data_IF_238295224802
#
_entry.id   IF_238295224802
#
_cell.length_a   1.000
_cell.length_b   1.000
_cell.length_c   1.000
_cell.angle_alpha   90.00
_cell.angle_beta   90.00
_cell.angle_gamma   90.00
#
_symmetry.space_group_name_H-M   'P 1'
#
loop_
_entity.id
_entity.type
_entity.pdbx_description
1 polymer ?
#
# COMPACT_ATOMS: atom_id res chain seq x y z
N UNK A 1 13.98 -16.45 -7.32
CA UNK A 1 13.07 -17.86 -7.00
C UNK A 1 14.32 -18.85 -6.44
N UNK A 2 14.03 -19.22 -5.09
CA UNK A 2 15.07 -19.88 -4.03
C UNK A 2 14.64 -20.96 -3.90
N UNK A 3 13.86 -22.17 -4.39
CA UNK A 3 13.54 -23.15 -3.99
C UNK A 3 12.88 -23.88 -5.63
N UNK A 4 13.07 -25.17 -5.88
CA UNK A 4 11.92 -26.10 -6.42
C UNK A 4 10.22 -25.85 -6.75
N UNK A 5 9.89 -25.55 -5.73
CA UNK A 5 8.77 -25.53 -5.27
C UNK A 5 7.55 -24.29 -6.12
N UNK A 6 9.10 -22.88 -5.34
CA UNK A 6 8.26 -21.57 -5.94
C UNK A 6 8.26 -21.23 -7.15
N UNK A 7 9.66 -21.77 -7.70
CA UNK A 7 9.70 -22.01 -9.46
C UNK A 7 8.51 -22.56 -10.14
N UNK A 8 8.09 -23.84 -9.18
CA UNK A 8 6.93 -25.17 -10.15
C UNK A 8 5.51 -23.91 -9.82
N UNK A 9 5.39 -23.20 -8.75
CA UNK A 9 4.64 -22.16 -8.40
C UNK A 9 4.30 -20.82 -9.41
N UNK A 10 5.40 -20.39 -9.31
CA UNK A 10 5.78 -19.11 -10.79
C UNK A 10 5.26 -19.34 -11.83
N UNK A 11 5.83 -20.72 -12.51
CA UNK A 11 5.26 -21.07 -14.07
C UNK A 11 3.50 -21.40 -13.83
N UNK A 12 2.49 -21.81 -12.60
CA UNK A 12 1.35 -22.09 -12.75
C UNK A 12 1.02 -20.71 -12.98
N UNK A 13 1.67 -19.73 -12.18
CA UNK A 13 1.18 -18.72 -11.94
C UNK A 13 1.57 -17.61 -13.76
N UNK A 14 1.64 -18.53 -14.85
CA UNK A 14 2.21 -17.79 -15.94
C UNK A 14 3.39 -16.83 -15.76
N UNK A 15 4.20 -16.97 -15.17
CA UNK A 15 5.55 -16.92 -14.76
C UNK A 15 6.40 -17.57 -15.44
N UNK A 16 6.82 -17.42 -16.93
CA UNK A 16 7.78 -18.14 -17.52
C UNK A 16 9.45 -18.29 -17.38
N UNK A 17 9.75 -16.55 -17.16
CA UNK A 17 11.24 -16.37 -17.11
C UNK A 17 11.19 -16.10 -15.39
N UNK A 18 11.68 -16.81 -14.21
CA UNK A 18 11.39 -16.12 -13.46
C UNK A 18 12.99 -15.55 -12.43
N UNK A 19 13.56 -15.24 -13.43
CA UNK A 19 15.12 -14.27 -13.12
C UNK A 19 14.91 -13.12 -14.02
N UNK A 20 14.17 -12.81 -14.44
CA UNK A 20 13.00 -11.48 -15.31
C UNK A 20 13.07 -10.63 -14.36
N UNK A 21 14.07 -9.34 -14.22
CA UNK A 21 13.88 -7.56 -13.76
C UNK A 21 12.88 -7.00 -14.10
N UNK A 22 11.99 -6.96 -13.06
CA UNK A 22 10.74 -6.20 -13.19
C UNK A 22 11.54 -4.71 -13.22
N UNK A 23 10.68 -3.75 -14.21
CA UNK A 23 10.85 -2.30 -13.75
C UNK A 23 9.31 -2.28 -12.79
N UNK A 24 8.95 -0.89 -12.67
CA UNK A 24 8.23 -0.25 -12.15
C UNK A 24 6.97 -0.28 -12.85
N UNK A 25 7.10 0.21 -13.99
CA UNK A 25 6.05 0.01 -15.46
C UNK A 25 5.32 -1.53 -15.38
N UNK A 26 6.50 -2.37 -15.40
CA UNK A 26 6.06 -3.57 -15.22
C UNK A 26 5.31 -4.83 -14.00
N UNK A 27 5.44 -4.40 -13.11
CA UNK A 27 4.78 -4.47 -11.77
C UNK A 27 3.19 -3.55 -11.54
N UNK A 28 3.59 -2.13 -12.23
CA UNK A 28 2.12 -1.27 -12.11
C UNK A 28 2.36 -0.38 -13.09
N UNK A 29 1.32 -0.70 -14.27
CA UNK A 29 1.22 0.18 -15.11
C UNK A 29 -0.63 0.56 -15.03
N UNK A 30 -0.66 1.48 -16.11
CA UNK A 30 -2.12 2.51 -16.51
C UNK A 30 -2.23 3.67 -15.65
N UNK A 31 -3.48 3.65 -15.29
CA UNK A 31 -4.30 4.33 -14.59
C UNK A 31 -4.14 3.84 -12.79
N UNK A 32 -3.31 3.93 -12.12
CA UNK A 32 -2.63 3.33 -10.66
C UNK A 32 -3.10 4.37 -9.76
N UNK A 33 -4.10 4.19 -9.16
CA UNK A 33 -4.19 4.28 -7.14
C UNK A 33 -3.65 3.80 -5.86
N UNK A 34 -2.71 4.60 -5.40
CA UNK A 34 -2.15 4.27 -4.19
C UNK A 34 -2.65 4.68 -2.83
N UNK A 35 -3.22 4.06 -1.75
CA UNK A 35 -3.57 4.60 -0.38
C UNK A 35 -2.41 3.76 0.21
N UNK A 36 -1.93 4.14 1.83
CA UNK A 36 -1.71 3.84 2.45
C UNK A 36 -1.95 4.73 3.74
N UNK A 37 -2.63 4.00 5.05
CA UNK A 37 -2.44 4.58 6.49
C UNK A 37 -1.53 4.10 7.35
N UNK A 38 -0.61 4.68 8.34
CA UNK A 38 0.04 4.36 9.26
C UNK A 38 -0.79 3.69 10.55
N UNK A 39 -0.80 2.48 11.08
CA UNK A 39 -0.67 2.24 11.76
C UNK A 39 -0.32 2.18 13.21
N UNK A 40 1.59 2.26 12.86
CA UNK A 40 2.41 2.43 13.91
C UNK A 40 3.22 3.86 13.37
N UNK A 41 3.72 4.50 14.31
CA UNK A 41 4.56 5.40 13.92
C UNK A 41 5.77 4.88 12.86
N UNK A 42 5.51 5.72 11.77
CA UNK A 42 6.84 5.75 10.55
C UNK A 42 7.08 6.68 10.08
N UNK A 43 8.09 6.61 9.13
CA UNK A 43 9.52 7.63 8.43
C UNK A 43 8.06 8.52 7.64
N UNK A 44 7.02 7.63 7.02
CA UNK A 44 6.04 7.97 5.73
C UNK A 44 5.04 8.61 6.33
N UNK A 45 4.05 7.81 7.14
CA UNK A 45 2.79 8.05 7.93
C UNK A 45 2.78 7.94 9.44
N UNK A 46 2.30 8.98 10.22
CA UNK A 46 2.06 8.63 11.62
C UNK A 46 1.21 7.41 11.93
N UNK A 47 0.86 6.28 13.21
CA UNK A 47 0.04 6.14 13.65
C UNK A 47 -1.05 6.00 13.80
N UNK A 48 -1.86 5.14 14.20
CA UNK A 48 -3.18 5.38 14.75
C UNK A 48 -2.81 6.26 16.32
N UNK A 49 -3.77 7.18 16.43
CA UNK A 49 -3.77 7.55 18.12
C UNK A 49 -5.15 7.31 18.52
N UNK A 50 -5.43 7.31 19.59
CA UNK A 50 -6.26 6.93 20.35
C UNK A 50 -6.62 8.01 21.43
N UNK A 51 -7.42 8.99 21.36
CA UNK A 51 -7.69 10.09 21.87
C UNK A 51 -9.25 9.55 22.71
N UNK A 52 -9.17 10.40 23.98
CA UNK A 52 -10.49 10.50 24.53
C UNK A 52 -11.51 10.44 23.99
N UNK A 53 -11.67 10.97 22.65
CA UNK A 53 -13.09 11.45 22.44
C UNK A 53 -12.62 11.09 20.52
N UNK A 54 -11.96 10.86 20.03
CA UNK A 54 -11.41 10.98 18.87
C UNK A 54 -10.25 9.80 18.56
N UNK A 55 -10.43 8.81 17.35
CA UNK A 55 -9.22 8.31 16.84
C UNK A 55 -8.78 8.93 16.15
N UNK A 56 -7.06 9.46 15.71
CA UNK A 56 -6.42 9.86 14.66
C UNK A 56 -6.13 9.42 13.45
N UNK A 57 -5.66 9.21 12.18
CA UNK A 57 -5.56 8.21 11.27
C UNK A 57 -4.66 9.08 10.27
N UNK A 58 -3.44 8.75 10.22
CA UNK A 58 -2.44 9.64 8.94
C UNK A 58 -2.67 8.62 7.54
N UNK A 59 -3.19 9.00 6.39
CA UNK A 59 -3.17 8.45 5.46
C UNK A 59 -3.24 9.07 4.04
N UNK A 60 -1.80 8.65 2.92
CA UNK A 60 -1.57 9.51 1.85
C UNK A 60 -2.52 8.43 0.63
N UNK A 61 -2.80 9.43 -0.34
CA UNK A 61 -3.38 9.10 -1.58
C UNK A 61 -2.53 9.67 -2.57
N UNK A 62 -2.52 9.11 -3.71
CA UNK A 62 -1.43 8.87 -5.15
C UNK A 62 -2.24 8.50 -6.01
N UNK A 63 -2.45 9.17 -7.41
CA UNK A 63 -2.64 8.72 -8.50
C UNK A 63 -1.90 9.19 -9.55
N UNK A 64 -1.62 8.24 -10.63
CA UNK A 64 -0.76 8.52 -11.27
C UNK A 64 -1.61 9.47 -12.58
N UNK A 65 -2.56 9.02 -12.95
CA UNK A 65 -2.81 10.30 -13.89
C UNK A 65 -3.38 11.68 -13.84
N UNK A 66 -3.48 11.80 -12.92
CA UNK A 66 -3.78 13.49 -11.95
C UNK A 66 -2.55 13.47 -11.14
N UNK A 67 -1.77 12.90 -11.29
CA UNK A 67 -0.28 13.42 -10.61
C UNK A 67 -0.39 13.95 -9.29
N UNK A 68 -1.55 13.76 -9.00
CA UNK A 68 -2.16 14.22 -7.08
C UNK A 68 -1.30 13.84 -6.16
N UNK A 69 -0.93 14.26 -5.22
CA UNK A 69 -0.69 13.95 -4.01
C UNK A 69 -1.80 14.34 -2.58
N UNK A 70 -2.00 13.31 -1.98
CA UNK A 70 -3.15 13.91 -0.73
C UNK A 70 -2.23 13.30 0.28
N UNK A 71 -2.16 14.17 1.83
CA UNK A 71 -2.09 13.74 3.22
C UNK A 71 -2.96 13.82 3.26
N UNK A 72 -4.04 13.18 4.46
CA UNK A 72 -5.19 13.47 4.89
C UNK A 72 -4.82 12.79 6.29
N UNK A 73 -5.03 13.48 7.14
CA UNK A 73 -5.19 13.55 9.08
C UNK A 73 -6.64 13.07 9.36
N UNK A 74 -7.44 12.23 8.65
CA UNK A 74 -8.73 12.29 9.95
C UNK A 74 -8.86 11.91 11.11
N UNK A 75 -10.29 12.90 11.68
CA UNK A 75 -10.24 12.63 12.91
C UNK A 75 -12.04 11.63 13.08
N UNK A 76 -12.00 10.93 13.54
CA UNK A 76 -12.89 9.81 14.09
C UNK A 76 -13.55 9.97 15.29
N UNK A 77 -14.71 10.70 15.09
CA UNK A 77 -15.63 10.79 16.50
C UNK A 77 -16.73 9.14 17.02
N UNK A 78 -16.43 8.54 16.29
CA UNK A 78 -17.14 7.38 16.20
C UNK A 78 -16.34 6.26 16.85
N UNK A 79 -16.09 6.06 18.19
CA UNK A 79 -15.63 5.33 18.82
C UNK A 79 -15.56 3.91 18.50
N UNK A 80 -17.16 3.23 18.49
CA UNK A 80 -17.51 2.04 18.64
C UNK A 80 -17.40 1.19 17.08
N UNK A 81 -16.90 1.80 15.79
CA UNK A 81 -17.07 1.94 14.39
C UNK A 81 -15.44 1.05 14.24
N UNK A 82 -14.06 0.92 15.38
CA UNK A 82 -12.83 0.54 15.33
C UNK A 82 -12.79 -0.59 16.03
#
# INVERSE_FOLDING_TARGET
>A
LDTPQKVERAAKMGISDPKRVYRTQDMARGDVLFAATGVTDGNMLAGVKFGRNSITTHTIVLRSSSRTVREIKARHQDLEKF
#
